data_IF_672725281165
#
_entry.id   IF_672725281165
#
_cell.length_a   1.000
_cell.length_b   1.000
_cell.length_c   1.000
_cell.angle_alpha   90.00
_cell.angle_beta   90.00
_cell.angle_gamma   90.00
#
_symmetry.space_group_name_H-M   'P 1'
#
loop_
_entity.id
_entity.type
_entity.pdbx_description
1 polymer ?
#
# COMPACT_ATOMS: atom_id res chain seq x y z
N UNK A 1 27.24 -2.24 11.73
CA UNK A 1 26.14 -3.32 12.59
C UNK A 1 24.62 -2.76 12.07
N UNK A 2 23.86 -2.93 11.79
CA UNK A 2 22.50 -2.96 11.41
C UNK A 2 22.10 -2.45 12.41
N UNK A 3 22.42 -2.85 13.97
CA UNK A 3 21.98 -2.91 15.51
C UNK A 3 21.76 -0.93 15.78
N UNK A 4 23.22 -0.68 15.45
CA UNK A 4 23.48 0.64 15.64
C UNK A 4 22.58 1.53 14.57
N UNK A 5 22.23 1.29 13.11
CA UNK A 5 21.57 2.03 12.02
C UNK A 5 20.22 2.10 12.87
N UNK A 6 19.70 0.70 13.92
CA UNK A 6 17.92 0.97 14.21
C UNK A 6 17.87 1.83 15.41
N UNK A 7 19.32 1.66 15.81
CA UNK A 7 19.01 2.96 17.14
C UNK A 7 19.24 3.93 16.54
N UNK A 8 19.84 4.14 15.64
CA UNK A 8 20.22 5.62 15.06
C UNK A 8 18.66 6.08 14.75
N UNK A 9 17.82 5.49 14.12
CA UNK A 9 16.53 5.91 13.54
C UNK A 9 15.45 5.71 14.45
N UNK A 10 15.79 4.86 15.21
CA UNK A 10 14.46 4.83 15.88
C UNK A 10 13.48 5.89 16.52
N UNK A 11 13.68 7.17 17.16
CA UNK A 11 13.31 8.02 17.11
C UNK A 11 12.50 8.15 16.04
N UNK A 12 12.78 8.43 14.60
CA UNK A 12 11.98 8.83 13.48
C UNK A 12 10.63 7.86 12.69
N UNK A 13 10.92 6.68 13.51
CA UNK A 13 10.59 5.27 13.09
C UNK A 13 9.44 5.52 14.01
N UNK A 14 9.90 5.77 15.29
CA UNK A 14 8.33 5.53 16.48
C UNK A 14 7.53 6.65 15.82
N UNK A 15 8.07 8.15 15.75
CA UNK A 15 7.16 9.10 15.29
C UNK A 15 6.26 9.14 13.96
N UNK A 16 6.68 8.42 13.33
CA UNK A 16 6.03 7.56 11.88
C UNK A 16 5.08 6.78 11.82
N UNK A 17 5.05 5.64 13.15
CA UNK A 17 4.16 5.17 13.41
C UNK A 17 2.98 5.58 14.18
N UNK A 18 3.22 6.59 15.28
CA UNK A 18 2.61 7.47 15.97
C UNK A 18 1.50 8.00 14.78
N UNK A 19 2.14 8.81 14.03
CA UNK A 19 1.72 9.57 12.75
C UNK A 19 0.81 8.62 11.97
N UNK A 20 1.01 7.20 11.66
CA UNK A 20 0.44 6.42 10.73
C UNK A 20 -1.07 6.21 11.66
N UNK A 21 -0.58 5.73 13.04
CA UNK A 21 -2.11 5.39 13.80
C UNK A 21 -3.03 6.36 13.61
N UNK A 22 -2.60 7.91 13.56
CA UNK A 22 -3.24 9.15 13.79
C UNK A 22 -4.20 8.95 12.32
N UNK A 23 -3.57 8.44 11.52
CA UNK A 23 -3.97 9.04 10.20
C UNK A 23 -5.38 8.08 9.82
N UNK A 24 -5.09 6.48 10.20
CA UNK A 24 -6.01 5.54 10.37
C UNK A 24 -7.09 5.84 11.15
N UNK A 25 -7.22 6.57 12.02
CA UNK A 25 -8.50 7.23 12.90
C UNK A 25 -9.26 8.31 11.91
N UNK A 26 -8.42 9.24 11.59
CA UNK A 26 -8.89 10.22 10.41
C UNK A 26 -9.41 9.48 9.16
N UNK A 27 -9.18 8.31 8.66
CA UNK A 27 -9.18 7.56 7.57
C UNK A 27 -10.62 7.16 7.69
N UNK A 28 -10.57 6.33 9.46
CA UNK A 28 -11.84 5.53 9.50
C UNK A 28 -13.11 6.42 9.82
N UNK A 29 -12.47 7.63 10.10
CA UNK A 29 -14.11 8.55 10.64
C UNK A 29 -14.40 9.10 8.64
N UNK A 30 -13.70 9.41 8.34
CA UNK A 30 -13.84 9.93 6.69
C UNK A 30 -14.71 8.92 5.71
N UNK A 31 -14.14 7.99 6.08
CA UNK A 31 -14.50 6.42 5.49
C UNK A 31 -16.26 6.17 5.60
N UNK A 32 -15.99 6.17 6.81
CA UNK A 32 -17.87 5.95 7.40
C UNK A 32 -19.30 7.29 6.83
N UNK A 33 -18.13 8.45 6.53
CA UNK A 33 -18.76 9.68 5.93
C UNK A 33 -18.94 9.55 4.11
N UNK A 34 -18.03 9.35 3.70
CA UNK A 34 -17.74 8.77 2.49
C UNK A 34 -18.58 7.98 1.67
N UNK A 35 -19.41 6.99 2.57
CA UNK A 35 -20.28 5.76 2.15
C UNK A 35 -21.63 6.75 1.35
N UNK A 36 -21.51 6.37 -0.37
CA UNK A 36 -22.89 7.57 -0.94
C UNK A 36 -23.99 6.40 -0.28
N UNK A 37 -25.30 7.52 -0.91
CA UNK A 37 -26.35 6.65 -0.36
C UNK A 37 -26.83 5.42 -1.53
N UNK A 38 -27.33 4.39 -1.28
CA UNK A 38 -27.38 3.41 -1.83
C UNK A 38 -29.12 2.99 -2.80
N UNK A 39 -29.05 2.89 -3.81
CA UNK A 39 -30.28 2.64 -4.51
C UNK A 39 -30.53 1.21 -4.83
N UNK A 40 -31.95 0.46 -3.80
CA UNK A 40 -32.23 -0.59 -3.58
C UNK A 40 -33.13 -1.01 -4.22
N UNK A 41 -33.33 -2.07 -5.68
CA UNK A 41 -34.19 -1.85 -6.36
C UNK A 41 -34.84 -3.56 -6.44
N UNK A 42 -36.17 -4.15 -7.17
CA UNK A 42 -35.99 -5.24 -7.28
C UNK A 42 -35.62 -5.86 -8.88
N UNK A 43 -34.63 -6.77 -9.05
CA UNK A 43 -33.84 -7.32 -9.87
C UNK A 43 -35.21 -7.82 -11.26
N UNK A 44 -36.63 -7.90 -10.87
CA UNK A 44 -37.30 -8.68 -11.65
C UNK A 44 -38.22 -7.40 -12.50
N UNK A 45 -38.18 -6.04 -11.98
CA UNK A 45 -38.21 -5.06 -12.51
C UNK A 45 -38.21 -4.77 -14.39
N UNK A 46 -38.84 -4.11 -14.72
CA UNK A 46 -38.40 -3.99 -15.90
C UNK A 46 -37.14 -2.34 -16.05
N UNK A 47 -36.16 -2.85 -16.72
CA UNK A 47 -35.30 -1.71 -16.70
C UNK A 47 -35.61 -0.18 -16.67
N UNK A 48 -36.42 -0.03 -17.64
CA UNK A 48 -37.30 1.70 -17.51
C UNK A 48 -37.80 1.67 -16.09
N UNK A 49 -38.20 0.79 -15.37
CA UNK A 49 -39.09 1.27 -14.46
C UNK A 49 -38.21 1.34 -13.49
N UNK A 50 -36.67 0.50 -13.02
CA UNK A 50 -35.63 0.62 -12.51
C UNK A 50 -35.16 1.97 -12.78
N UNK A 51 -35.01 2.63 -13.63
CA UNK A 51 -34.27 3.64 -13.89
C UNK A 51 -35.07 5.10 -13.70
N UNK A 52 -36.72 4.83 -14.36
CA UNK A 52 -37.51 6.50 -13.83
C UNK A 52 -37.28 5.99 -12.24
N UNK A 53 -36.91 5.17 -11.25
CA UNK A 53 -37.42 4.70 -9.77
C UNK A 53 -36.36 5.59 -9.01
N UNK A 54 -35.11 5.24 -9.75
CA UNK A 54 -33.84 5.36 -9.86
C UNK A 54 -33.27 6.98 -9.40
N UNK A 55 -33.92 7.41 -10.80
CA UNK A 55 -34.21 8.87 -10.86
C UNK A 55 -35.31 9.88 -10.16
N UNK A 56 -36.27 9.14 -9.72
CA UNK A 56 -37.11 9.91 -8.49
C UNK A 56 -36.23 9.75 -7.48
N UNK A 57 -35.79 8.60 -6.72
CA UNK A 57 -34.44 8.60 -5.81
C UNK A 57 -33.44 9.69 -5.68
N UNK A 58 -32.84 10.17 -6.61
CA UNK A 58 -32.08 11.09 -6.90
C UNK A 58 -32.83 12.47 -6.76
N UNK A 59 -33.82 12.34 -6.98
CA UNK A 59 -34.51 13.97 -6.76
C UNK A 59 -34.73 14.01 -5.26
N UNK A 60 -35.00 13.35 -4.51
CA UNK A 60 -35.25 13.13 -2.80
C UNK A 60 -34.35 14.07 -2.20
N UNK A 61 -34.16 15.38 -1.32
CA UNK A 61 -33.61 16.26 -0.77
C UNK A 61 -32.61 15.70 0.02
N UNK A 62 -33.23 14.55 0.86
CA UNK A 62 -31.72 13.74 2.03
C UNK A 62 -31.19 12.92 1.08
N UNK A 63 -31.38 12.25 -0.22
CA UNK A 63 -30.19 11.78 -1.17
C UNK A 63 -29.19 12.69 -1.64
N UNK A 64 -29.82 13.76 -1.81
CA UNK A 64 -28.95 15.07 -2.30
C UNK A 64 -28.05 15.45 -1.13
N UNK A 65 -28.47 15.65 -0.51
CA UNK A 65 -27.81 16.49 0.83
C UNK A 65 -26.18 15.44 1.12
N UNK A 66 -27.01 13.73 0.89
CA UNK A 66 -26.20 12.67 1.72
C UNK A 66 -25.22 12.77 0.27
N UNK A 67 -25.48 12.74 -0.79
CA UNK A 67 -24.59 12.92 -1.57
C UNK A 67 -23.50 13.56 -1.85
N UNK A 68 -24.09 14.78 -1.55
CA UNK A 68 -22.94 16.03 -1.40
C UNK A 68 -22.22 16.00 -0.47
N UNK A 69 -22.49 15.29 1.03
CA UNK A 69 -21.69 14.70 2.52
C UNK A 69 -20.93 14.00 1.33
N UNK A 70 -21.48 12.72 0.87
CA UNK A 70 -20.32 11.33 0.90
C UNK A 70 -19.59 11.79 0.13
N UNK A 71 -19.58 12.85 -1.37
CA UNK A 71 -18.62 13.73 -2.06
C UNK A 71 -17.30 14.25 -1.97
N UNK A 72 -18.00 15.26 -0.76
CA UNK A 72 -17.19 16.07 -0.24
C UNK A 72 -16.26 14.88 0.60
N UNK A 73 -16.70 14.16 1.77
CA UNK A 73 -15.51 13.43 2.12
C UNK A 73 -15.20 12.24 1.46
N UNK A 74 -15.23 11.49 0.50
CA UNK A 74 -14.38 11.10 -0.39
C UNK A 74 -12.95 12.27 -1.06
N UNK A 75 -13.32 13.14 -1.04
CA UNK A 75 -11.85 13.94 -1.60
C UNK A 75 -11.22 13.94 -0.11
N UNK A 76 -11.58 14.21 0.57
CA UNK A 76 -10.78 14.49 2.02
C UNK A 76 -10.68 13.24 2.61
N UNK A 77 -11.07 11.84 1.85
CA UNK A 77 -10.71 10.47 2.13
C UNK A 77 -9.35 10.46 1.54
N UNK A 78 -9.28 11.00 0.46
CA UNK A 78 -8.36 10.50 -0.50
C UNK A 78 -7.36 11.02 -0.82
N UNK A 79 -7.34 12.72 0.28
CA UNK A 79 -6.24 13.38 0.68
C UNK A 79 -5.10 13.01 1.32
N UNK A 80 -6.41 11.97 2.65
CA UNK A 80 -6.16 11.57 3.65
C UNK A 80 -5.24 10.29 3.69
N UNK A 81 -5.69 9.69 2.69
CA UNK A 81 -4.99 8.73 1.86
C UNK A 81 -3.79 8.25 1.50
N UNK A 82 -3.68 9.82 0.45
CA UNK A 82 -2.18 10.28 0.00
C UNK A 82 -1.34 10.66 1.30
N UNK A 83 -1.70 11.36 2.25
CA UNK A 83 -0.46 12.13 3.46
C UNK A 83 -0.10 10.28 4.08
N UNK A 84 -1.46 9.34 4.41
CA UNK A 84 -0.72 7.60 4.94
C UNK A 84 0.49 7.50 3.66
N UNK A 85 0.32 8.03 2.67
CA UNK A 85 1.28 6.99 1.75
C UNK A 85 2.64 7.89 2.19
N UNK A 86 3.06 9.04 2.37
CA UNK A 86 3.86 9.95 2.72
C UNK A 86 4.70 9.01 3.89
N UNK A 87 4.29 8.78 4.86
CA UNK A 87 4.09 8.04 5.71
C UNK A 87 5.16 6.68 5.58
N UNK A 88 4.49 6.02 4.72
CA UNK A 88 4.64 4.32 4.43
C UNK A 88 5.56 4.59 3.86
N UNK A 89 5.81 5.79 3.19
CA UNK A 89 7.20 6.13 2.04
C UNK A 89 8.18 6.22 2.55
N UNK A 90 8.22 6.69 4.02
CA UNK A 90 9.07 7.51 4.38
C UNK A 90 9.84 5.78 5.46
N UNK A 91 8.74 5.01 5.81
CA UNK A 91 9.11 3.93 6.64
C UNK A 91 9.98 2.80 5.51
N UNK A 92 9.54 2.61 4.37
CA UNK A 92 10.11 1.92 3.07
C UNK A 92 11.56 2.88 2.79
N UNK A 93 11.86 3.60 2.35
CA UNK A 93 12.95 4.58 2.47
C UNK A 93 13.75 4.55 3.50
N UNK A 94 13.63 4.28 4.51
CA UNK A 94 14.75 4.34 6.31
C UNK A 94 14.98 2.51 5.86
N UNK A 95 14.11 1.64 5.93
CA UNK A 95 14.31 0.26 5.72
C UNK A 95 15.16 0.14 4.90
N UNK A 96 14.64 0.30 3.42
CA UNK A 96 15.63 0.24 2.42
C UNK A 96 16.93 0.68 2.49
N UNK A 97 17.24 1.60 3.43
CA UNK A 97 18.34 2.59 3.11
C UNK A 97 19.56 1.72 4.27
N UNK A 98 18.83 0.96 5.01
CA UNK A 98 19.43 -0.41 6.15
C UNK A 98 20.14 -1.04 5.44
N UNK A 99 18.97 -2.03 4.69
CA UNK A 99 19.44 -3.14 3.88
C UNK A 99 20.35 -2.86 3.00
N UNK A 100 20.57 -1.62 2.23
CA UNK A 100 21.48 -1.04 1.40
C UNK A 100 22.80 -0.98 1.91
N UNK A 101 22.98 -0.51 2.93
CA UNK A 101 24.60 -0.27 3.83
C UNK A 101 25.03 -1.63 4.62
N UNK A 102 24.37 -2.23 5.36
CA UNK A 102 24.19 -3.28 5.67
C UNK A 102 24.09 -4.98 5.54
N UNK A 103 23.59 -5.37 4.33
CA UNK A 103 23.20 -6.55 3.40
C UNK A 103 24.73 -6.86 2.66
N UNK A 104 24.81 -7.94 2.80
CA UNK A 104 26.27 -8.29 2.11
C UNK A 104 25.84 -9.86 1.50
N UNK A 105 24.46 -9.91 1.18
CA UNK A 105 24.13 -10.91 -0.05
C UNK A 105 24.36 -10.16 -1.46
N UNK A 106 24.80 -11.00 -1.82
CA UNK A 106 24.92 -11.32 -3.71
C UNK A 106 24.30 -11.94 -4.52
N UNK A 107 23.66 -13.08 -4.05
CA UNK A 107 23.29 -14.03 -4.54
C UNK A 107 21.29 -13.87 -4.35
N UNK A 108 20.75 -13.84 -6.04
CA UNK A 108 19.53 -14.18 -6.04
C UNK A 108 18.63 -15.10 -5.49
N UNK A 109 18.25 -15.38 -4.05
CA UNK A 109 17.33 -16.47 -3.62
C UNK A 109 15.88 -16.06 -4.21
N UNK A 110 15.37 -15.12 -5.27
CA UNK A 110 14.11 -15.55 -5.39
C UNK A 110 13.34 -15.67 -6.76
N UNK A 111 12.13 -16.13 -7.15
CA UNK A 111 12.29 -16.64 -8.67
C UNK A 111 11.85 -15.55 -9.80
N UNK A 112 12.65 -14.20 -9.51
CA UNK A 112 12.95 -13.23 -10.39
C UNK A 112 14.16 -13.45 -11.17
N UNK A 113 14.46 -13.94 -12.69
CA UNK A 113 15.66 -14.17 -13.77
C UNK A 113 15.98 -12.60 -13.84
N UNK A 114 17.76 -12.21 -13.58
CA UNK A 114 18.39 -11.45 -14.24
C UNK A 114 18.00 -10.07 -12.93
N UNK A 115 18.19 -10.37 -11.80
CA UNK A 115 18.41 -8.92 -10.68
C UNK A 115 19.80 -8.19 -10.94
N UNK A 116 19.78 -6.90 -10.74
CA UNK A 116 20.59 -6.29 -11.12
C UNK A 116 21.47 -6.42 -9.68
N UNK A 117 23.02 -6.34 -9.54
CA UNK A 117 23.49 -6.61 -8.74
C UNK A 117 23.12 -5.34 -7.41
N UNK A 118 22.49 -4.56 -7.35
CA UNK A 118 21.57 -3.69 -6.48
C UNK A 118 20.55 -4.69 -5.80
N UNK A 119 20.41 -4.75 -6.86
CA UNK A 119 18.82 -5.47 -6.45
C UNK A 119 18.73 -6.70 -5.56
N UNK A 120 19.95 -7.69 -5.82
CA UNK A 120 20.62 -8.94 -5.24
C UNK A 120 20.90 -9.19 -4.15
N UNK A 121 21.10 -7.73 -3.14
CA UNK A 121 21.26 -7.29 -1.78
C UNK A 121 19.72 -7.50 -1.21
N UNK A 122 18.89 -6.94 -1.64
CA UNK A 122 17.58 -7.64 -1.50
C UNK A 122 16.98 -8.48 -1.23
N UNK A 123 17.43 -9.55 -1.87
CA UNK A 123 17.04 -11.65 -1.76
C UNK A 123 17.13 -11.76 -0.12
N UNK A 124 16.97 -11.23 0.63
CA UNK A 124 16.58 -11.60 2.03
C UNK A 124 15.50 -11.44 2.82
N UNK A 125 15.82 -11.99 3.91
CA UNK A 125 14.68 -11.84 4.92
C UNK A 125 13.45 -12.95 4.66
N UNK A 126 12.23 -12.74 5.41
CA UNK A 126 11.26 -13.79 5.57
C UNK A 126 10.87 -13.71 3.77
N UNK A 127 10.56 -14.96 3.29
CA UNK A 127 9.86 -15.04 2.36
C UNK A 127 8.34 -14.95 2.39
N UNK A 128 7.79 -13.81 1.76
CA UNK A 128 6.69 -13.33 1.80
C UNK A 128 5.20 -13.56 0.24
N UNK A 129 4.48 -14.44 0.01
CA UNK A 129 4.18 -14.48 -1.15
C UNK A 129 4.87 -14.79 -2.47
N UNK A 130 6.49 -16.00 -2.15
CA UNK A 130 6.98 -15.91 -2.77
C UNK A 130 8.33 -15.46 -3.07
N UNK A 131 8.28 -14.08 -2.76
CA UNK A 131 9.37 -13.01 -2.12
C UNK A 131 10.27 -12.99 -1.16
N UNK A 132 11.42 -12.61 -1.20
CA UNK A 132 12.62 -12.17 -0.08
C UNK A 132 11.85 -10.87 0.40
N UNK A 133 11.33 -10.40 1.74
CA UNK A 133 11.37 -9.48 2.30
C UNK A 133 11.52 -8.11 2.18
N UNK A 134 13.07 -8.39 1.91
CA UNK A 134 14.00 -6.92 1.62
C UNK A 134 13.38 -6.60 -0.12
N UNK A 135 12.90 -7.44 -1.12
CA UNK A 135 12.81 -7.52 -2.38
C UNK A 135 11.34 -6.68 -2.40
N UNK A 136 10.51 -6.95 -1.49
CA UNK A 136 9.12 -6.36 -0.98
C UNK A 136 9.35 -4.75 -0.77
N UNK A 137 10.51 -4.74 0.34
CA UNK A 137 10.94 -3.18 0.51
C UNK A 137 11.47 -2.54 -0.54
N UNK A 138 12.28 -3.30 -1.34
CA UNK A 138 12.64 -2.47 -2.37
C UNK A 138 11.62 -1.91 -3.39
N UNK A 139 10.89 -2.74 -3.86
CA UNK A 139 10.01 -2.55 -5.06
C UNK A 139 8.62 -1.42 -4.11
N UNK A 140 8.59 -1.57 -2.91
CA UNK A 140 7.73 -0.06 -2.34
C UNK A 140 8.31 0.75 -2.03
N UNK A 141 9.90 0.75 -1.86
CA UNK A 141 10.15 2.17 -1.77
C UNK A 141 10.27 3.05 -3.74
N UNK A 142 10.77 1.84 -4.28
CA UNK A 142 10.77 2.16 -5.66
C UNK A 142 9.89 2.60 -6.41
N UNK A 143 8.44 2.26 -6.04
CA UNK A 143 6.92 2.59 -6.41
C UNK A 143 7.01 4.14 -5.61
N UNK A 144 6.79 4.11 -4.55
CA UNK A 144 6.77 5.36 -3.82
C UNK A 144 7.63 6.67 -4.38
N UNK A 145 8.96 6.53 -4.49
CA UNK A 145 10.30 7.23 -5.50
C UNK A 145 9.32 7.71 -6.66
N UNK A 146 9.03 6.64 -7.78
CA UNK A 146 8.65 6.71 -8.61
C UNK A 146 6.94 6.28 -9.41
N UNK A 147 5.86 6.56 -8.78
CA UNK A 147 4.90 7.13 -8.48
C UNK A 147 4.71 7.12 -9.70
N UNK A 148 5.03 8.51 -10.48
CA UNK A 148 4.74 8.65 -11.71
C UNK A 148 4.84 8.43 -12.99
N UNK A 149 5.83 7.10 -13.13
CA UNK A 149 6.52 6.46 -13.64
C UNK A 149 5.39 5.46 -14.47
N UNK A 150 4.40 5.15 -13.28
CA UNK A 150 3.32 4.06 -13.38
C UNK A 150 3.81 2.73 -14.35
N UNK A 151 3.04 2.49 -15.59
CA UNK A 151 3.60 1.73 -16.81
C UNK A 151 4.96 1.51 -17.25
N UNK A 152 5.88 2.48 -16.72
CA UNK A 152 6.80 2.46 -16.59
C UNK A 152 8.14 2.36 -16.12
N UNK A 153 7.60 2.06 -14.60
CA UNK A 153 8.55 1.30 -13.89
C UNK A 153 9.26 0.39 -14.47
N UNK A 154 10.36 0.58 -13.66
CA UNK A 154 11.33 -0.72 -14.13
C UNK A 154 11.04 -1.83 -13.53
N UNK A 155 11.51 -3.00 -14.46
CA UNK A 155 11.07 -4.15 -14.66
C UNK A 155 11.07 -5.30 -13.82
N UNK A 156 12.12 -4.87 -12.58
CA UNK A 156 11.97 -5.93 -11.50
C UNK A 156 10.95 -4.75 -10.28
N UNK A 157 10.60 -3.98 -9.92
CA UNK A 157 9.62 -3.78 -9.29
C UNK A 157 8.19 -3.63 -10.14
N UNK A 158 8.44 -3.73 -11.14
CA UNK A 158 6.61 -4.43 -11.84
C UNK A 158 6.19 -5.80 -11.73
N UNK A 159 7.26 -6.20 -11.60
CA UNK A 159 7.69 -7.79 -11.62
C UNK A 159 7.52 -8.82 -10.50
N UNK A 160 8.10 -8.08 -9.16
CA UNK A 160 7.73 -8.06 -7.59
C UNK A 160 6.37 -7.50 -7.65
N UNK A 161 5.64 -6.64 -8.13
CA UNK A 161 4.15 -6.00 -7.61
C UNK A 161 3.53 -7.48 -8.65
N UNK A 162 3.61 -7.68 -9.50
CA UNK A 162 3.05 -8.81 -10.28
C UNK A 162 2.70 -10.47 -9.80
N UNK A 163 3.87 -10.57 -8.89
CA UNK A 163 4.16 -11.86 -7.99
C UNK A 163 3.36 -11.50 -7.04
N UNK A 164 3.28 -10.25 -6.28
CA UNK A 164 2.69 -10.54 -5.06
C UNK A 164 1.09 -10.82 -5.32
N UNK A 165 0.74 -10.18 -6.45
CA UNK A 165 -0.68 -10.34 -6.73
C UNK A 165 -1.00 -11.69 -7.06
N UNK A 166 -0.37 -11.69 -8.04
CA UNK A 166 -0.95 -13.80 -8.51
C UNK A 166 -0.87 -14.50 -6.97
N UNK A 167 0.02 -14.23 -6.08
CA UNK A 167 0.29 -15.14 -4.99
C UNK A 167 -0.66 -14.62 -3.84
N UNK A 168 -1.69 -13.45 -3.86
CA UNK A 168 -2.61 -13.19 -3.31
C UNK A 168 -2.93 -14.28 -2.28
N UNK A 169 -3.24 -15.14 -2.49
CA UNK A 169 -4.44 -16.37 -1.70
C UNK A 169 -2.94 -16.78 -0.54
N UNK A 170 -1.62 -16.91 -0.98
CA UNK A 170 -0.83 -17.48 -0.07
C UNK A 170 -1.02 -16.91 1.54
N UNK A 171 -0.60 -15.00 1.46
CA UNK A 171 -0.48 -14.55 2.62
C UNK A 171 -1.67 -13.18 2.81
N UNK A 172 -2.00 -13.07 3.70
CA UNK A 172 -2.55 -11.64 3.82
C UNK A 172 -3.76 -11.20 2.90
N UNK A 173 -4.80 -12.34 2.05
CA UNK A 173 -5.24 -12.26 0.98
C UNK A 173 -6.10 -10.80 0.51
N UNK A 174 -6.23 -9.91 1.79
CA UNK A 174 -6.85 -8.64 1.83
C UNK A 174 -6.29 -7.50 1.06
N UNK A 175 -4.73 -8.23 0.92
CA UNK A 175 -3.88 -6.85 0.67
C UNK A 175 -3.54 -7.31 -0.94
N UNK A 176 -3.94 -6.14 -1.70
CA UNK A 176 -4.32 -6.23 -3.23
C UNK A 176 -3.10 -5.11 -3.27
N UNK A 177 -2.23 -5.54 -4.77
CA UNK A 177 -1.24 -5.24 -5.59
C UNK A 177 -1.86 -4.82 -6.72
N UNK A 178 -2.21 -3.85 -7.08
CA UNK A 178 -3.42 -3.65 -8.74
C UNK A 178 -2.34 -2.45 -9.29
N UNK A 179 -1.97 -2.73 -10.40
CA UNK A 179 -1.58 -0.71 -10.97
C UNK A 179 -2.44 -0.41 -11.74
N UNK A 180 -3.88 -1.11 -12.13
CA UNK A 180 -4.74 -0.12 -12.65
C UNK A 180 -4.80 0.93 -12.28
N UNK A 181 -4.78 2.16 -13.06
CA UNK A 181 -5.66 3.05 -12.75
C UNK A 181 -6.31 3.79 -12.69
N UNK A 182 -6.17 4.80 -11.38
CA UNK A 182 -7.82 5.17 -11.30
C UNK A 182 -7.49 6.88 -11.99
N UNK A 183 -8.90 7.29 -12.78
CA UNK A 183 -8.69 7.72 -13.95
C UNK A 183 -6.67 8.83 -14.68
N UNK A 184 -6.93 7.88 -14.74
CA UNK A 184 -5.04 7.19 -15.67
C UNK A 184 -3.96 7.89 -14.19
N UNK A 185 -4.46 8.11 -13.46
CA UNK A 185 -3.53 8.53 -12.42
C UNK A 185 -2.77 7.36 -11.97
N UNK A 186 -1.42 6.86 -11.90
CA UNK A 186 -1.00 5.83 -10.91
C UNK A 186 -1.30 5.50 -9.43
N UNK A 187 -1.85 4.54 -9.01
CA UNK A 187 -2.25 3.96 -7.91
C UNK A 187 -0.99 4.23 -7.21
N UNK A 188 -1.26 5.01 -5.70
CA UNK A 188 0.07 4.70 -4.56
C UNK A 188 -0.11 3.29 -3.76
N UNK A 189 0.40 2.46 -3.69
CA UNK A 189 0.68 1.23 -2.76
C UNK A 189 1.56 0.95 -1.76
N UNK A 190 1.92 2.20 -1.72
CA UNK A 190 2.63 1.72 -0.46
C UNK A 190 1.93 1.49 1.11
N UNK A 191 0.69 1.60 1.21
CA UNK A 191 0.24 0.95 2.28
C UNK A 191 -0.10 -0.39 2.20
N UNK A 192 -0.06 -0.50 0.99
CA UNK A 192 -0.41 -2.58 0.81
C UNK A 192 0.99 -2.72 1.10
N UNK A 193 2.45 -2.19 0.69
CA UNK A 193 4.26 -2.83 0.82
C UNK A 193 3.99 -2.83 2.73
N UNK A 194 3.46 -1.88 3.25
CA UNK A 194 3.29 -2.20 4.70
C UNK A 194 2.60 -2.89 5.78
N UNK A 195 1.34 -2.72 4.93
CA UNK A 195 0.20 -4.33 4.94
C UNK A 195 0.77 -5.46 5.02
N UNK A 196 1.28 -5.75 3.74
CA UNK A 196 1.66 -7.05 3.50
C UNK A 196 3.09 -7.29 4.66
N UNK A 197 3.60 -6.47 4.87
CA UNK A 197 5.03 -6.82 5.73
C UNK A 197 4.72 -6.79 7.17
N UNK A 198 3.56 -6.33 7.56
CA UNK A 198 2.97 -6.37 8.92
C UNK A 198 3.47 -5.53 9.95
N UNK A 199 3.75 -4.23 9.23
CA UNK A 199 4.97 -2.91 10.07
C UNK A 199 3.52 -2.78 10.47
N UNK A 200 3.02 -2.42 11.85
CA UNK A 200 2.25 -1.62 12.59
C UNK A 200 3.03 -1.04 14.10
N UNK A 201 3.70 -1.72 14.21
CA UNK A 201 4.68 -0.92 15.03
C UNK A 201 6.40 -1.34 15.03
N UNK A 202 7.11 0.26 15.61
CA UNK A 202 8.66 0.40 15.79
C UNK A 202 9.25 -1.24 16.03
N UNK A 203 8.28 -2.19 16.74
CA UNK A 203 9.01 -3.78 16.60
C UNK A 203 9.00 -4.31 15.46
N UNK A 204 7.93 -4.51 14.96
CA UNK A 204 7.94 -5.11 13.77
C UNK A 204 8.56 -5.00 12.38
N UNK A 205 8.70 -3.49 12.39
CA UNK A 205 9.57 -2.91 11.61
C UNK A 205 11.14 -3.29 11.47
N UNK A 206 11.36 -3.10 13.26
CA UNK A 206 13.07 -3.11 13.37
C UNK A 206 13.08 -4.78 13.43
N UNK A 207 12.26 -6.15 13.91
CA UNK A 207 12.36 -7.76 13.58
C UNK A 207 12.69 -7.80 12.33
N UNK A 208 11.63 -7.09 11.17
CA UNK A 208 11.86 -7.37 9.84
C UNK A 208 13.45 -7.31 9.61
N UNK A 209 13.93 -5.74 9.82
CA UNK A 209 15.24 -5.97 9.28
C UNK A 209 16.28 -6.63 10.16
N UNK A 210 16.44 -7.02 11.29
CA UNK A 210 16.87 -7.66 12.28
C UNK A 210 16.73 -8.91 11.70
N UNK A 211 16.19 -9.21 11.11
CA UNK A 211 16.38 -11.11 10.35
C UNK A 211 17.17 -10.96 9.39
N UNK A 212 17.10 -9.73 8.69
CA UNK A 212 17.71 -9.79 7.22
C UNK A 212 19.28 -10.01 7.36
N UNK A 213 19.42 -9.56 8.49
CA UNK A 213 21.64 -9.59 8.52
C UNK A 213 21.84 -11.43 9.69
N UNK A 214 20.62 -12.11 9.63
CA UNK A 214 20.89 -13.52 9.98
C UNK A 214 21.46 -14.39 9.37
N UNK A 215 21.50 -14.23 7.98
CA UNK A 215 21.69 -15.18 6.67
C UNK A 215 23.40 -15.14 6.13
#
# INVERSE_FOLDING_TARGET
>A
MIHNYLEAVESVVKRLFEARADYHVIINDLFKDSMPPIFVHNRNNPKEVIARDHAAWLEQKQIKLKKEKSDAAIENLTNEQFALSIIDGSLLQIACKGIELYSESNQNTSPLPNLSEKACKFSVGEIIREIPAGLIIYAGRNHYNHLEDGERLRKPTKEIINLLNVNSQQYKPNIVFDFDTYNELPRNLTTSFIGILGWESTKDFRETLMSINEI
#
